data_IF_913199062195
#
_entry.id   IF_913199062195
#
_cell.length_a   1.000
_cell.length_b   1.000
_cell.length_c   1.000
_cell.angle_alpha   90.00
_cell.angle_beta   90.00
_cell.angle_gamma   90.00
#
_symmetry.space_group_name_H-M   'P 1'
#
loop_
_entity.id
_entity.type
_entity.pdbx_description
1 polymer ?
#
# COMPACT_ATOMS: atom_id res chain seq x y z
N UNK A 1 30.77 53.46 18.99
CA UNK A 1 32.49 53.39 18.11
C UNK A 1 32.95 52.07 18.76
N UNK A 2 33.91 51.35 17.66
CA UNK A 2 33.55 51.98 16.12
C UNK A 2 32.46 50.34 15.10
N UNK A 3 32.55 50.59 14.16
CA UNK A 3 32.20 50.09 12.94
C UNK A 3 33.13 49.51 11.54
N UNK A 4 33.62 48.54 11.63
CA UNK A 4 34.29 47.87 10.24
C UNK A 4 34.29 46.80 9.66
N UNK A 5 33.20 46.71 8.63
CA UNK A 5 33.79 46.72 7.04
C UNK A 5 34.48 45.23 6.80
N UNK A 6 33.12 44.44 6.28
CA UNK A 6 33.71 43.61 4.90
C UNK A 6 34.80 42.89 4.58
N UNK A 7 34.51 41.68 4.90
CA UNK A 7 35.27 41.37 3.94
C UNK A 7 34.51 39.62 3.27
N UNK A 8 34.50 39.72 1.83
CA UNK A 8 33.56 38.90 0.94
C UNK A 8 34.69 37.85 0.51
N UNK A 9 34.49 36.92 0.56
CA UNK A 9 35.37 35.69 -0.26
C UNK A 9 34.50 34.28 -0.48
N UNK A 10 34.09 34.32 -1.50
CA UNK A 10 34.37 33.12 -2.50
C UNK A 10 33.57 32.20 -2.46
N UNK A 11 32.00 32.34 -2.89
CA UNK A 11 31.00 30.97 -3.98
C UNK A 11 31.93 30.04 -3.87
N UNK A 12 32.55 29.33 -3.26
CA UNK A 12 32.92 27.63 -4.10
C UNK A 12 32.21 26.27 -4.32
N UNK A 13 32.33 26.21 -5.69
CA UNK A 13 31.62 25.80 -6.29
C UNK A 13 30.96 24.17 -5.56
N UNK A 14 29.59 23.66 -5.46
CA UNK A 14 29.52 22.32 -6.55
C UNK A 14 30.62 21.34 -5.44
N UNK A 15 30.33 20.69 -4.68
CA UNK A 15 30.48 18.89 -4.69
C UNK A 15 29.26 18.46 -4.13
N UNK A 16 28.59 17.90 -5.60
CA UNK A 16 27.48 16.69 -5.27
C UNK A 16 28.08 15.60 -5.01
N UNK A 17 27.50 15.56 -3.60
CA UNK A 17 28.23 14.13 -2.67
C UNK A 17 27.45 13.00 -3.70
N UNK A 18 27.90 12.69 -4.65
CA UNK A 18 27.67 11.58 -5.09
C UNK A 18 27.29 10.49 -4.21
N UNK A 19 26.14 9.94 -4.27
CA UNK A 19 25.72 9.23 -3.51
C UNK A 19 26.30 7.31 -3.73
N UNK A 20 27.19 6.85 -2.46
CA UNK A 20 28.15 6.00 -2.99
C UNK A 20 26.97 4.91 -4.33
N UNK A 21 27.50 4.43 -4.74
CA UNK A 21 26.73 3.53 -6.00
C UNK A 21 26.25 2.59 -5.18
N UNK A 22 25.11 2.29 -5.10
CA UNK A 22 24.83 0.78 -4.83
C UNK A 22 25.33 -0.23 -5.64
N UNK A 23 26.63 -0.71 -5.12
CA UNK A 23 27.27 -1.97 -5.82
C UNK A 23 26.29 -3.33 -5.44
N UNK A 24 25.51 -3.39 -6.42
CA UNK A 24 24.26 -4.37 -6.47
C UNK A 24 25.69 -5.32 -7.25
N UNK A 25 26.48 -5.99 -6.00
CA UNK A 25 26.97 -6.94 -5.95
C UNK A 25 26.57 -8.81 -6.68
N UNK A 26 26.63 -8.63 -7.82
CA UNK A 26 26.85 -9.25 -8.61
C UNK A 26 26.69 -10.94 -7.71
N UNK A 27 25.99 -12.15 -7.18
CA UNK A 27 26.20 -12.87 -6.53
C UNK A 27 26.92 -13.50 -6.76
N UNK A 28 28.05 -13.96 -5.90
CA UNK A 28 29.47 -14.83 -6.08
C UNK A 28 29.39 -15.83 -6.60
N UNK A 29 28.61 -16.75 -6.16
CA UNK A 29 28.16 -18.06 -6.56
C UNK A 29 26.63 -18.46 -6.51
N UNK A 30 26.42 -19.27 -7.60
CA UNK A 30 24.91 -19.34 -7.92
C UNK A 30 23.92 -19.66 -6.39
N UNK A 31 24.69 -20.53 -5.23
CA UNK A 31 23.89 -20.37 -4.06
C UNK A 31 23.58 -19.13 -4.14
N UNK A 32 24.23 -17.97 -3.56
CA UNK A 32 23.97 -17.09 -3.06
C UNK A 32 22.69 -16.11 -4.02
N UNK A 33 22.91 -16.46 -5.28
CA UNK A 33 22.03 -15.72 -6.10
C UNK A 33 20.45 -16.40 -5.80
N UNK A 34 20.27 -17.84 -6.22
CA UNK A 34 19.34 -18.78 -5.29
C UNK A 34 18.65 -17.78 -4.02
N UNK A 35 19.71 -17.97 -2.65
CA UNK A 35 19.01 -17.16 -1.79
C UNK A 35 18.48 -15.86 -2.24
N UNK A 36 19.22 -14.96 -3.24
CA UNK A 36 18.83 -13.60 -3.00
C UNK A 36 17.18 -13.48 -3.90
N UNK A 37 17.01 -14.83 -4.61
CA UNK A 37 15.66 -14.73 -5.63
C UNK A 37 14.55 -15.28 -4.89
N UNK A 38 15.01 -16.41 -3.93
CA UNK A 38 13.86 -16.84 -2.68
C UNK A 38 13.14 -15.73 -1.72
N UNK A 39 14.58 -14.80 -1.31
CA UNK A 39 14.04 -13.83 -0.48
C UNK A 39 13.49 -12.77 -1.24
N UNK A 40 13.46 -12.25 -2.43
CA UNK A 40 12.70 -11.45 -3.71
C UNK A 40 11.18 -11.91 -3.64
N UNK A 41 11.18 -13.46 -3.50
CA UNK A 41 9.75 -14.48 -3.89
C UNK A 41 9.12 -14.30 -3.05
N UNK A 42 10.02 -14.31 -1.23
CA UNK A 42 9.15 -14.15 0.00
C UNK A 42 8.45 -13.00 0.01
N UNK A 43 9.69 -12.08 0.23
CA UNK A 43 8.87 -10.78 0.24
C UNK A 43 8.00 -9.89 -0.60
N UNK A 44 8.26 -10.44 -1.79
CA UNK A 44 6.50 -10.32 -3.02
C UNK A 44 5.53 -11.24 -2.07
N UNK A 45 5.45 -12.21 -1.74
CA UNK A 45 4.00 -13.08 -1.22
C UNK A 45 3.96 -12.56 0.04
N UNK A 46 4.76 -12.24 1.17
CA UNK A 46 3.93 -11.53 2.25
C UNK A 46 3.31 -10.01 1.59
N UNK A 47 4.20 -9.25 0.38
CA UNK A 47 3.07 -7.63 0.06
C UNK A 47 2.17 -8.45 -0.67
N UNK A 48 1.91 -9.24 -1.27
CA UNK A 48 0.27 -9.83 -1.73
C UNK A 48 -0.14 -10.54 -0.56
N UNK A 49 0.23 -11.03 0.48
CA UNK A 49 -0.80 -11.67 1.95
C UNK A 49 -1.03 -10.19 2.34
N UNK A 50 -0.64 -9.41 2.80
CA UNK A 50 -0.97 -7.95 3.39
C UNK A 50 -2.04 -7.34 2.59
N UNK A 51 -1.62 -7.16 1.12
CA UNK A 51 -2.67 -6.19 0.06
C UNK A 51 -3.89 -7.32 0.27
N UNK A 52 -3.99 -9.19 0.25
CA UNK A 52 -5.63 -9.34 0.22
C UNK A 52 -5.84 -9.47 1.61
N UNK A 53 -4.85 -9.19 3.16
CA UNK A 53 -6.10 -8.75 3.88
C UNK A 53 -6.30 -7.39 4.42
N UNK A 54 -5.79 -6.75 4.33
CA UNK A 54 -6.70 -5.30 3.74
C UNK A 54 -8.00 -5.75 2.48
N UNK A 55 -7.55 -5.96 1.80
CA UNK A 55 -9.51 -6.29 1.02
C UNK A 55 -10.01 -6.95 1.88
N UNK A 56 -9.83 -8.29 2.45
CA UNK A 56 -10.62 -9.30 2.92
C UNK A 56 -11.12 -8.38 3.90
N UNK A 57 -10.56 -7.29 4.65
CA UNK A 57 -11.04 -6.44 5.89
C UNK A 57 -12.03 -5.81 5.06
N UNK A 58 -12.02 -4.96 4.19
CA UNK A 58 -13.03 -4.11 3.83
C UNK A 58 -14.10 -4.90 3.05
N UNK A 59 -13.81 -5.73 2.64
CA UNK A 59 -15.08 -7.05 2.58
C UNK A 59 -16.11 -7.50 4.03
N UNK A 60 -15.26 -7.19 5.01
CA UNK A 60 -16.02 -7.93 5.91
C UNK A 60 -16.36 -6.56 6.84
N UNK A 61 -15.84 -5.25 6.57
CA UNK A 61 -16.32 -3.86 7.12
C UNK A 61 -17.95 -4.06 6.03
N UNK A 62 -18.00 -4.30 4.59
CA UNK A 62 -18.79 -4.03 3.63
C UNK A 62 -20.04 -4.96 4.65
N UNK A 63 -19.92 -6.52 4.94
CA UNK A 63 -20.34 -7.40 5.40
C UNK A 63 -21.38 -6.92 6.63
N UNK A 64 -20.79 -5.60 7.40
CA UNK A 64 -21.03 -5.40 8.90
C UNK A 64 -22.30 -4.05 8.35
N UNK A 65 -22.60 -3.53 7.24
CA UNK A 65 -23.09 -2.47 7.22
C UNK A 65 -24.72 -3.48 6.02
N UNK A 66 -24.65 -4.70 6.48
CA UNK A 66 -25.75 -5.00 5.15
C UNK A 66 -26.52 -5.32 5.72
N UNK A 67 -27.92 -5.36 5.67
CA UNK A 67 -29.07 -5.91 6.83
C UNK A 67 -29.29 -7.48 6.64
N UNK A 68 -28.58 -8.30 7.54
CA UNK A 68 -28.46 -9.63 7.40
C UNK A 68 -29.87 -10.66 8.31
N UNK A 69 -30.33 -11.56 8.04
CA UNK A 69 -31.16 -12.51 9.14
C UNK A 69 -30.51 -14.03 8.76
N UNK A 70 -30.13 -14.41 9.89
CA UNK A 70 -29.45 -13.67 11.30
C UNK A 70 -28.41 -12.81 11.24
N UNK A 71 -28.68 -11.77 12.30
CA UNK A 71 -27.33 -10.99 11.88
C UNK A 71 -25.65 -11.57 12.18
N UNK A 72 -25.69 -12.80 11.97
CA UNK A 72 -24.26 -13.74 11.93
C UNK A 72 -24.18 -14.17 10.80
N UNK A 73 -25.45 -14.01 9.46
CA UNK A 73 -24.74 -14.82 8.16
C UNK A 73 -23.56 -14.40 7.43
N UNK A 74 -23.41 -15.98 7.46
CA UNK A 74 -21.81 -15.66 6.78
C UNK A 74 -22.03 -15.75 5.05
N UNK A 75 -22.31 -14.56 4.24
CA UNK A 75 -22.12 -14.07 3.16
C UNK A 75 -21.04 -14.64 2.61
N UNK A 76 -20.86 -15.45 1.28
CA UNK A 76 -19.42 -15.70 0.47
C UNK A 76 -19.38 -14.43 0.26
N UNK A 77 -17.98 -14.41 -0.91
CA UNK A 77 -17.95 -13.22 -1.45
C UNK A 77 -18.66 -12.47 -2.32
N UNK A 78 -19.05 -13.66 -3.22
CA UNK A 78 -19.93 -13.21 -4.41
C UNK A 78 -21.58 -12.71 -4.03
N UNK A 79 -21.85 -13.71 -2.71
CA UNK A 79 -23.05 -12.79 -2.20
C UNK A 79 -23.49 -11.78 -1.85
N UNK A 80 -22.03 -11.63 -0.55
CA UNK A 80 -21.66 -10.06 0.06
C UNK A 80 -21.85 -8.73 -1.31
N UNK A 81 -21.16 -8.75 -2.41
CA UNK A 81 -21.62 -7.96 -3.71
C UNK A 81 -22.58 -7.92 -4.45
N UNK A 82 -23.26 -9.14 -4.71
CA UNK A 82 -24.51 -8.90 -5.15
C UNK A 82 -25.50 -8.14 -4.22
N UNK A 83 -25.34 -8.67 -3.27
CA UNK A 83 -26.22 -8.11 -2.17
C UNK A 83 -25.76 -6.41 -1.63
N UNK A 84 -24.59 -5.94 -2.07
CA UNK A 84 -24.69 -4.87 -1.74
C UNK A 84 -25.02 -4.26 -2.87
N UNK A 85 -24.92 -4.32 -3.98
CA UNK A 85 -25.32 -3.78 -5.08
C UNK A 85 -26.89 -3.34 -5.59
N UNK A 86 -27.78 -4.59 -4.95
CA UNK A 86 -29.10 -4.74 -4.71
C UNK A 86 -29.64 -3.77 -3.43
N UNK A 87 -28.99 -3.72 -2.64
CA UNK A 87 -29.26 -2.64 -1.17
C UNK A 87 -29.15 -0.94 -1.81
N UNK A 88 -28.04 -1.08 -2.24
CA UNK A 88 -28.15 0.35 -2.78
C UNK A 88 -28.81 0.42 -3.73
N UNK A 89 -29.63 -0.20 -4.83
CA UNK A 89 -30.12 -0.04 -5.63
C UNK A 89 -31.50 0.17 -4.93
N UNK A 90 -32.12 -0.88 -3.66
CA UNK A 90 -33.62 -0.47 -3.06
C UNK A 90 -33.30 0.93 -2.08
N UNK A 91 -32.72 1.03 -1.26
CA UNK A 91 -32.60 2.30 -1.08
C UNK A 91 -32.43 3.58 -2.15
N UNK A 92 -31.98 3.60 -2.87
CA UNK A 92 -31.93 4.42 -4.42
C UNK A 92 -33.86 4.44 -4.54
N UNK A 93 -34.06 3.55 -4.77
CA UNK A 93 -35.67 3.77 -4.98
C UNK A 93 -36.68 4.11 -4.15
N UNK A 94 -36.14 3.54 -2.75
CA UNK A 94 -37.33 4.25 -1.59
C UNK A 94 -37.03 5.57 -1.49
N UNK A 95 -36.02 6.34 -1.52
CA UNK A 95 -35.81 7.93 -1.65
C UNK A 95 -36.53 8.76 -2.98
N UNK A 96 -36.69 7.72 -4.22
CA UNK A 96 -37.57 7.97 -5.33
C UNK A 96 -38.75 8.32 -5.31
N UNK A 97 -39.45 7.13 -4.46
CA UNK A 97 -41.20 6.69 -4.30
C UNK A 97 -41.54 7.53 -2.92
N UNK A 98 -40.37 8.46 -2.22
CA UNK A 98 -40.70 9.43 -1.21
C UNK A 98 -40.59 10.48 -1.79
#
# INVERSE_FOLDING_TARGET
>A
RPVEAAGGRGLRRAEGKRRPGRSRGAPRTAETAQRIKRNRRLKANNRERNRMHNLNAALDALRDVLPTFPEDAKLTKIETLRFAHNYIWALTETLRLA
#
